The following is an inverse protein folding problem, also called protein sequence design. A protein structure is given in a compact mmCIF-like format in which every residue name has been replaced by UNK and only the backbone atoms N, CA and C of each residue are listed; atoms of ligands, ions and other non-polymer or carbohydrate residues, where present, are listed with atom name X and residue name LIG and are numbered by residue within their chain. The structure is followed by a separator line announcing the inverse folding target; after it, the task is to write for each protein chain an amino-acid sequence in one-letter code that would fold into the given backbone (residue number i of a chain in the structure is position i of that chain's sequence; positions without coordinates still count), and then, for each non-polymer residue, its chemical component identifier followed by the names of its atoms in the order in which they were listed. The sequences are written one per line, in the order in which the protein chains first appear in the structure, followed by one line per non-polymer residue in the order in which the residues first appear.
data_IF_955903576154
#
_entry.id   IF_955903576154
#
_cell.length_a   1.000
_cell.length_b   1.000
_cell.length_c   1.000
_cell.angle_alpha   90.00
_cell.angle_beta   90.00
_cell.angle_gamma   90.00
#
_symmetry.space_group_name_H-M   'P 1'
#
loop_
_entity.id
_entity.type
_entity.pdbx_description
1 polymer ?
#
# COMPACT_ATOMS: atom_id res chain seq x y z
N UNK A 1 -18.99 8.66 -16.75
CA UNK A 1 -17.43 8.82 -16.45
C UNK A 1 -17.58 9.08 -15.02
N UNK A 2 -17.06 7.67 -14.54
CA UNK A 2 -16.84 7.16 -13.11
C UNK A 2 -16.03 7.38 -12.35
N UNK A 3 -15.06 9.03 -12.42
CA UNK A 3 -14.10 9.15 -11.51
C UNK A 3 -13.90 8.11 -10.57
N UNK A 4 -12.62 7.75 -10.21
CA UNK A 4 -12.34 6.99 -9.18
C UNK A 4 -11.38 8.06 -8.08
N UNK A 5 -12.52 8.22 -6.94
CA UNK A 5 -12.32 9.51 -6.02
C UNK A 5 -10.97 8.48 -4.59
N UNK A 6 -10.18 8.16 -5.44
CA UNK A 6 -9.31 8.04 -4.62
C UNK A 6 -8.13 7.91 -5.59
N UNK A 7 -7.25 9.58 -5.21
CA UNK A 7 -6.03 9.75 -5.86
C UNK A 7 -5.03 9.57 -5.42
N UNK A 8 -5.51 9.74 -3.49
CA UNK A 8 -4.27 10.02 -2.68
C UNK A 8 -4.32 8.82 -1.54
N UNK A 9 -3.18 8.46 -1.49
CA UNK A 9 -2.35 8.03 0.40
C UNK A 9 -3.77 8.61 1.30
N UNK A 10 -5.11 7.80 1.75
CA UNK A 10 -5.80 7.51 2.75
C UNK A 10 -5.03 7.17 3.91
N UNK A 11 -5.79 7.58 5.08
CA UNK A 11 -5.64 6.61 6.71
C UNK A 11 -5.35 5.16 6.51
N UNK A 12 -6.31 4.91 5.92
CA UNK A 12 -6.58 3.04 5.99
C UNK A 12 -5.55 2.56 5.20
N UNK A 13 -5.06 2.34 4.14
CA UNK A 13 -4.10 2.57 3.25
C UNK A 13 -2.76 2.32 3.96
N UNK A 14 -2.80 4.11 4.63
CA UNK A 14 -1.37 3.96 5.76
C UNK A 14 -1.51 2.35 6.46
N UNK A 15 -2.48 2.55 7.41
CA UNK A 15 -2.80 1.64 8.05
C UNK A 15 -2.31 -0.07 7.95
N UNK A 16 -2.64 0.22 6.70
CA UNK A 16 -2.63 -1.46 5.91
C UNK A 16 -0.73 -1.75 5.78
N UNK A 17 -0.34 -0.60 5.04
CA UNK A 17 1.18 -0.33 4.83
C UNK A 17 1.97 -1.11 6.41
N UNK A 18 1.27 -0.35 7.22
CA UNK A 18 2.35 -0.70 8.49
C UNK A 18 1.83 -1.75 8.83
N UNK A 19 0.58 -2.43 8.96
CA UNK A 19 0.48 -3.26 9.21
C UNK A 19 1.20 -4.45 8.75
N UNK A 20 1.28 -4.72 7.45
CA UNK A 20 2.48 -5.39 6.45
C UNK A 20 3.67 -5.51 7.05
N UNK A 21 4.55 -4.24 7.13
CA UNK A 21 5.91 -3.83 7.53
C UNK A 21 6.19 -4.31 8.63
N UNK A 22 4.99 -4.29 10.22
CA UNK A 22 5.12 -4.85 10.95
C UNK A 22 5.54 -6.25 11.33
N UNK A 23 4.88 -6.88 10.28
CA UNK A 23 5.07 -8.85 10.47
C UNK A 23 6.19 -8.58 9.74
N UNK A 24 7.08 -7.83 9.38
CA UNK A 24 8.72 -8.24 8.91
C UNK A 24 8.71 -9.24 7.86
N UNK A 25 7.36 -10.17 7.11
CA UNK A 25 7.64 -11.03 6.29
C UNK A 25 8.77 -10.67 4.44
N UNK A 26 8.54 -10.00 4.52
CA UNK A 26 8.89 -9.01 3.64
C UNK A 26 9.45 -8.16 3.09
N UNK A 27 10.71 -7.92 2.34
CA UNK A 27 10.84 -6.22 1.74
C UNK A 27 10.12 -5.38 1.36
N UNK A 28 9.90 -3.96 1.82
CA UNK A 28 8.58 -3.32 1.24
C UNK A 28 9.04 -2.81 0.02
N UNK A 29 9.89 -2.87 -0.40
CA UNK A 29 10.08 -2.71 -1.94
C UNK A 29 9.99 -3.04 -2.86
N UNK A 30 9.32 -4.82 -2.24
CA UNK A 30 9.10 -6.34 -2.97
C UNK A 30 7.81 -5.59 -3.06
N UNK A 31 6.58 -5.03 -4.29
CA UNK A 31 5.52 -4.90 -4.55
C UNK A 31 4.66 -6.03 -4.61
N UNK A 32 5.55 -6.86 -5.58
CA UNK A 32 4.39 -7.73 -5.94
C UNK A 32 4.09 -8.66 -4.11
N UNK A 33 5.52 -8.97 -3.50
CA UNK A 33 5.02 -9.48 -2.38
C UNK A 33 4.01 -9.01 -1.37
N UNK A 34 4.46 -7.10 -1.10
CA UNK A 34 3.49 -6.95 -0.20
C UNK A 34 2.00 -6.92 -0.56
N UNK A 35 1.58 -6.78 -1.88
CA UNK A 35 0.34 -6.67 -2.66
C UNK A 35 -0.20 -8.50 -2.51
N UNK A 36 0.89 -9.39 -2.50
CA UNK A 36 0.02 -10.79 -2.37
C UNK A 36 0.03 -10.85 -0.47
N UNK A 37 0.80 -10.01 0.62
CA UNK A 37 0.57 -10.02 2.11
C UNK A 37 -1.23 -9.48 2.24
N UNK A 38 -0.76 -8.05 1.43
CA UNK A 38 -2.20 -7.59 1.90
C UNK A 38 -3.51 -8.31 1.39
N UNK A 39 -3.54 -9.02 0.17
CA UNK A 39 -4.70 -9.89 -0.47
C UNK A 39 -4.82 -11.03 0.70
N UNK A 40 -4.07 -11.23 1.25
CA UNK A 40 -4.07 -12.89 2.14
C UNK A 40 -4.63 -12.09 3.62
N UNK A 41 -4.53 -10.82 4.04
CA UNK A 41 -5.25 -10.17 4.79
C UNK A 41 -6.30 -9.15 4.75
N UNK A 42 -7.30 -9.33 3.31
CA UNK A 42 -8.02 -8.87 3.13
C UNK A 42 -8.15 -7.00 3.51
N UNK A 43 -6.64 -6.85 2.98
CA UNK A 43 -6.58 -5.57 2.60
C UNK A 43 -6.54 -4.78 1.21
N UNK A 44 -7.86 -4.99 1.09
CA UNK A 44 -8.04 -5.08 -0.52
C UNK A 44 -7.41 -3.11 -1.13
N UNK A 45 -7.96 -2.10 -0.73
CA UNK A 45 -7.58 -0.83 -0.28
C UNK A 45 -6.21 -0.41 -1.19
N UNK A 46 -5.20 -1.47 -0.18
CA UNK A 46 -3.67 -1.37 -0.17
C UNK A 46 -3.93 -2.37 -1.84
N UNK A 47 -4.14 -3.21 -1.62
CA UNK A 47 -3.90 -4.24 -3.04
C UNK A 47 -4.33 -3.15 -4.20
N UNK A 48 -5.26 -2.38 -4.44
CA UNK A 48 -6.02 -1.33 -5.20
C UNK A 48 -4.51 -0.48 -5.62
N UNK A 49 -4.48 -0.22 -3.97
CA UNK A 49 -3.79 1.37 -4.37
C UNK A 49 -2.05 1.33 -4.98
N UNK A 50 -1.61 0.16 -4.44
CA UNK A 50 -0.53 -0.45 -5.43
C UNK A 50 -0.38 -0.90 -7.07
N UNK A 51 -1.47 -0.52 -7.64
CA UNK A 51 -1.62 -1.01 -8.88
C UNK A 51 -1.43 0.60 -9.60
N UNK A 52 -1.84 1.77 -8.91
CA UNK A 52 -1.78 3.35 -9.68
C UNK A 52 -1.04 4.15 -8.89
N UNK A 53 -0.44 3.50 -7.75
CA UNK A 53 0.57 4.85 -6.78
C UNK A 53 1.53 3.78 -6.00
N UNK A 54 2.45 3.13 -7.03
CA UNK A 54 3.80 2.66 -6.77
C UNK A 54 4.90 3.61 -6.28
N UNK A 55 4.58 4.85 -7.13
CA UNK A 55 5.73 5.47 -6.52
C UNK A 55 5.65 6.39 -5.43
N UNK A 56 3.88 7.01 -5.03
CA UNK A 56 3.52 7.39 -3.70
C UNK A 56 4.20 6.29 -2.42
N UNK A 57 3.81 5.11 -2.93
CA UNK A 57 4.15 4.19 -1.79
C UNK A 57 5.76 4.08 -1.65
N UNK A 58 6.65 4.12 -2.87
CA UNK A 58 7.70 3.96 -2.49
C UNK A 58 8.41 5.01 -1.73
N UNK A 59 8.08 6.81 -1.72
CA UNK A 59 8.28 7.48 -1.17
C UNK A 59 7.92 7.49 0.09
N UNK A 60 6.83 6.88 0.48
CA UNK A 60 6.13 6.68 1.89
C UNK A 60 7.16 6.05 2.67
N UNK A 61 7.57 4.61 1.89
CA UNK A 61 8.45 3.71 2.72
C UNK A 61 10.00 4.34 2.84
N UNK A 62 10.41 5.61 2.33
CA UNK A 62 11.25 6.16 2.19
C UNK A 62 11.55 7.26 3.50
N UNK A 63 10.16 8.19 3.21
CA UNK A 63 10.21 9.06 3.86
C UNK A 63 9.41 9.44 4.70
N UNK A 64 8.37 8.26 4.87
CA UNK A 64 7.34 8.45 5.61
C UNK A 64 5.98 9.40 6.00
N UNK A 65 6.52 10.38 4.87
CA UNK A 65 5.53 11.25 3.87
C UNK A 65 4.18 10.92 3.05
N UNK A 66 3.32 10.91 3.42
CA UNK A 66 2.18 10.69 2.73
C UNK A 66 1.21 11.86 1.74
#
# INVERSE_FOLDING_TARGET
MSGRWWTKMDEKVKEQILAIRDTGLTNMFDVTAVQRLAYERDFYELVLYLEDHRSEYAKFILTGEA
#
